data_IF_132735243023
#
_entry.id   IF_132735243023
#
_cell.length_a   1.000
_cell.length_b   1.000
_cell.length_c   1.000
_cell.angle_alpha   90.00
_cell.angle_beta   90.00
_cell.angle_gamma   90.00
#
_symmetry.space_group_name_H-M   'P 1'
#
loop_
_entity.id
_entity.type
_entity.pdbx_description
1 polymer ?
#
# COMPACT_ATOMS: atom_id res chain seq x y z
N UNK A 1 -0.44 57.40 21.81
CA UNK A 1 -0.28 56.18 21.78
C UNK A 1 1.64 56.37 21.72
N UNK A 2 1.85 55.63 22.96
CA UNK A 2 3.60 55.01 22.88
C UNK A 2 3.89 54.40 22.20
N UNK A 3 4.97 54.82 21.77
CA UNK A 3 5.86 53.17 20.57
C UNK A 3 6.46 52.62 21.77
N UNK A 4 6.04 52.22 23.23
CA UNK A 4 6.12 51.51 24.32
C UNK A 4 4.85 50.47 24.08
N UNK A 5 3.74 51.10 24.16
CA UNK A 5 2.38 50.60 24.29
C UNK A 5 2.31 49.47 23.16
N UNK A 6 2.78 49.84 21.78
CA UNK A 6 2.80 49.12 20.51
C UNK A 6 3.97 47.80 20.65
N UNK A 7 4.79 48.25 21.59
CA UNK A 7 5.97 47.19 21.36
C UNK A 7 5.07 46.15 22.54
N UNK A 8 4.76 46.34 23.63
CA UNK A 8 4.15 45.42 24.39
C UNK A 8 2.69 44.75 23.96
N UNK A 9 2.12 45.39 23.20
CA UNK A 9 1.07 44.36 22.32
C UNK A 9 1.71 43.60 21.67
N UNK A 10 2.96 43.88 21.02
CA UNK A 10 3.10 42.96 19.87
C UNK A 10 3.85 41.94 20.41
N UNK A 11 4.65 42.45 21.43
CA UNK A 11 5.20 40.81 22.48
C UNK A 11 4.20 40.13 22.92
N UNK A 12 2.76 40.32 23.35
CA UNK A 12 1.99 39.66 24.07
C UNK A 12 1.08 38.54 22.95
N UNK A 13 1.15 39.48 21.28
CA UNK A 13 0.49 38.67 20.59
C UNK A 13 1.76 37.55 19.92
N UNK A 14 3.18 37.57 20.08
CA UNK A 14 4.26 37.04 19.40
C UNK A 14 4.32 35.80 20.48
N UNK A 15 3.89 35.70 21.58
CA UNK A 15 3.74 34.78 22.89
C UNK A 15 2.72 34.05 22.81
N UNK A 16 1.24 34.57 22.63
CA UNK A 16 0.07 34.20 22.55
C UNK A 16 0.20 33.15 21.55
N UNK A 17 0.97 33.45 19.75
CA UNK A 17 0.82 33.15 18.45
C UNK A 17 1.91 31.55 18.86
N UNK A 18 2.97 31.55 19.80
CA UNK A 18 3.88 30.73 20.12
C UNK A 18 3.10 29.37 20.87
N UNK A 19 2.43 29.99 21.70
CA UNK A 19 1.62 29.33 22.87
C UNK A 19 0.79 28.04 22.13
N UNK A 20 -0.43 28.98 21.21
CA UNK A 20 -1.18 28.50 20.06
C UNK A 20 -0.59 27.20 19.56
N UNK A 21 0.59 27.56 18.82
CA UNK A 21 1.46 26.66 18.39
C UNK A 21 2.27 25.33 18.87
N UNK A 22 2.60 25.54 19.94
CA UNK A 22 2.61 25.00 20.83
C UNK A 22 2.10 23.56 21.27
N UNK A 23 0.85 24.61 21.84
CA UNK A 23 -0.73 23.41 22.29
C UNK A 23 -1.26 22.77 21.17
N UNK A 24 -0.80 23.19 19.93
CA UNK A 24 -1.34 22.55 18.51
C UNK A 24 -0.50 21.33 18.25
N UNK A 25 1.07 21.47 18.12
CA UNK A 25 1.75 19.98 18.06
C UNK A 25 1.83 18.84 19.24
N UNK A 26 1.33 19.87 20.85
CA UNK A 26 1.55 18.48 21.99
C UNK A 26 -0.22 17.84 21.69
N UNK A 27 -1.22 18.75 21.45
CA UNK A 27 -2.55 17.38 20.82
C UNK A 27 -2.31 16.68 19.63
N UNK A 28 -1.46 17.27 18.96
CA UNK A 28 -1.25 15.93 17.83
C UNK A 28 -0.27 15.29 18.01
N UNK A 29 0.46 15.30 19.31
CA UNK A 29 1.35 14.32 19.75
C UNK A 29 0.87 13.01 20.80
N UNK A 30 -0.06 14.03 21.43
CA UNK A 30 -0.61 13.42 22.54
C UNK A 30 -2.23 12.56 21.85
N UNK A 31 -2.52 12.82 20.85
CA UNK A 31 -3.76 11.97 20.27
C UNK A 31 -2.93 11.04 18.87
N UNK A 32 -1.66 10.60 19.54
CA UNK A 32 -1.45 9.79 18.55
C UNK A 32 -1.06 8.35 19.11
N UNK A 33 -2.44 7.48 18.97
CA UNK A 33 -3.14 6.68 19.66
C UNK A 33 -1.72 5.72 18.77
N UNK A 34 -1.33 4.52 19.90
CA UNK A 34 -0.25 3.72 19.35
C UNK A 34 -0.69 3.07 17.79
N UNK A 35 -2.16 2.74 17.93
CA UNK A 35 -2.21 2.32 16.93
C UNK A 35 -2.23 2.89 14.90
N UNK A 36 -2.32 4.13 15.37
CA UNK A 36 -2.16 5.36 14.20
C UNK A 36 -0.59 4.98 13.56
N UNK A 37 0.30 5.09 15.03
CA UNK A 37 1.72 5.32 14.32
C UNK A 37 2.08 3.59 13.53
N UNK A 38 1.72 2.96 14.08
CA UNK A 38 1.94 1.40 13.20
C UNK A 38 1.33 1.44 12.14
N UNK A 39 0.24 1.94 12.03
CA UNK A 39 -0.41 2.23 10.30
C UNK A 39 0.60 3.15 9.34
N UNK A 40 1.50 4.09 10.44
CA UNK A 40 1.81 4.65 9.57
C UNK A 40 2.90 4.32 9.17
N UNK A 41 3.88 3.69 10.12
CA UNK A 41 5.26 3.19 9.95
C UNK A 41 4.70 1.95 8.63
N UNK A 42 3.75 1.45 8.52
CA UNK A 42 2.96 0.19 7.24
C UNK A 42 3.41 0.75 6.40
N UNK A 43 2.74 2.16 6.34
CA UNK A 43 2.20 2.76 4.87
C UNK A 43 3.50 3.25 4.39
N UNK A 44 4.51 3.91 5.21
CA UNK A 44 6.19 4.18 4.95
C UNK A 44 6.40 2.95 4.51
N UNK A 45 6.72 1.64 4.94
CA UNK A 45 6.90 0.26 4.00
C UNK A 45 6.76 0.36 3.15
N UNK A 46 5.47 0.24 2.95
CA UNK A 46 4.63 -0.04 1.26
C UNK A 46 5.25 0.85 0.65
N UNK A 47 5.30 2.27 1.19
CA UNK A 47 5.75 3.28 -0.28
C UNK A 47 7.14 3.02 -0.49
N UNK A 48 7.86 2.61 0.45
CA UNK A 48 9.19 2.22 -0.14
C UNK A 48 9.66 1.04 -1.11
N UNK A 49 8.64 0.17 -1.00
CA UNK A 49 8.98 -1.43 -1.57
C UNK A 49 8.12 -1.22 -3.11
N UNK A 50 6.92 -0.55 -2.75
CA UNK A 50 5.90 -0.58 -3.64
C UNK A 50 6.23 0.33 -4.95
N UNK A 51 6.07 0.40 -6.60
CA UNK A 51 6.10 1.15 -7.25
C UNK A 51 4.49 1.79 -7.48
N UNK A 52 4.47 3.15 -8.08
CA UNK A 52 3.42 4.02 -7.72
C UNK A 52 2.59 3.00 -8.62
N UNK A 53 2.47 2.39 -9.70
CA UNK A 53 1.65 1.76 -10.61
C UNK A 53 1.25 0.17 -9.24
N UNK A 54 1.63 -0.11 -8.84
CA UNK A 54 1.26 -1.33 -7.69
C UNK A 54 0.41 -0.45 -6.69
N UNK A 55 0.77 0.69 -5.99
CA UNK A 55 -0.14 1.52 -4.67
C UNK A 55 -1.13 1.92 -5.47
N UNK A 56 -1.52 2.05 -6.64
CA UNK A 56 -2.84 2.92 -7.20
C UNK A 56 -3.29 1.04 -7.82
N UNK A 57 -2.74 0.42 -7.92
CA UNK A 57 -4.17 -0.99 -7.86
C UNK A 57 -4.05 -1.55 -6.28
N UNK A 58 -3.22 -1.37 -5.42
CA UNK A 58 -3.85 -2.21 -4.27
C UNK A 58 -5.01 -1.07 -3.80
N UNK A 59 -4.99 0.33 -3.91
CA UNK A 59 -5.99 1.27 -3.39
C UNK A 59 -6.86 0.86 -4.82
N UNK A 60 -6.64 0.37 -5.32
CA UNK A 60 -8.41 0.21 -6.33
C UNK A 60 -8.71 -1.25 -5.78
N UNK A 61 -8.06 -2.09 -5.89
CA UNK A 61 -8.50 -3.24 -4.48
C UNK A 61 -8.75 -3.16 -3.60
N UNK A 62 -8.63 -2.20 -2.90
CA UNK A 62 -8.60 -2.56 -1.52
C UNK A 62 -10.64 -1.63 -1.71
N UNK A 63 -11.01 -1.18 -2.68
CA UNK A 63 -12.51 -0.59 -2.78
C UNK A 63 -13.27 -2.05 -2.82
N UNK A 64 -12.63 -3.00 -3.70
CA UNK A 64 -13.40 -3.91 -4.05
C UNK A 64 -13.11 -5.32 -3.11
N UNK A 65 -11.63 -5.82 -3.15
CA UNK A 65 -11.46 -6.62 -2.02
C UNK A 65 -11.07 -6.53 -0.84
N UNK A 66 -10.94 -5.62 0.63
CA UNK A 66 -10.43 -5.31 1.29
C UNK A 66 -9.61 -6.34 1.91
N UNK A 67 -10.15 -7.52 2.04
CA UNK A 67 -9.42 -8.91 2.35
C UNK A 67 -8.54 -9.18 2.33
N UNK A 68 -8.49 -8.88 1.06
CA UNK A 68 -7.74 -9.71 -0.01
C UNK A 68 -6.14 -8.13 -0.19
N UNK A 69 -6.30 -7.28 0.36
CA UNK A 69 -5.48 -6.51 0.55
C UNK A 69 -4.89 -6.62 1.84
N UNK A 70 -5.52 -6.74 2.80
CA UNK A 70 -5.04 -6.97 3.95
C UNK A 70 -4.02 -7.94 3.84
N UNK A 71 -4.09 -9.28 4.04
CA UNK A 71 -3.56 -10.44 3.28
C UNK A 71 -2.43 -10.12 2.41
N UNK A 72 -2.09 -9.32 1.23
CA UNK A 72 -1.30 -8.76 0.36
C UNK A 72 -0.38 -8.01 1.45
N UNK A 73 -1.19 -6.98 2.33
CA UNK A 73 -0.12 -6.36 2.76
C UNK A 73 1.09 -6.58 4.30
N UNK A 74 0.77 -7.76 4.58
CA UNK A 74 1.41 -8.95 6.05
C UNK A 74 1.87 -9.42 4.94
N UNK A 75 1.75 -10.28 3.53
CA UNK A 75 2.58 -10.59 2.98
C UNK A 75 4.18 -9.92 3.12
N UNK A 76 3.87 -8.67 2.08
CA UNK A 76 4.53 -7.84 1.95
C UNK A 76 5.54 -7.69 3.26
N UNK A 77 5.03 -7.33 4.08
CA UNK A 77 5.75 -6.87 5.53
C UNK A 77 6.82 -7.79 5.57
N UNK A 78 6.05 -9.47 5.76
CA UNK A 78 6.84 -10.77 6.14
C UNK A 78 7.73 -10.77 5.06
N UNK A 79 7.89 -10.38 3.65
CA UNK A 79 8.90 -10.75 2.49
C UNK A 79 10.06 -9.63 3.00
N UNK A 80 9.49 -8.22 3.44
CA UNK A 80 10.78 -7.14 3.75
C UNK A 80 11.31 -7.83 5.02
N UNK A 81 10.94 -8.00 6.02
CA UNK A 81 11.42 -8.52 7.55
C UNK A 81 12.51 -9.44 6.78
N UNK A 82 11.80 -10.74 6.24
CA UNK A 82 12.98 -11.61 5.81
C UNK A 82 14.28 -11.10 4.90
N UNK A 83 14.43 -9.89 4.56
CA UNK A 83 14.96 -9.19 3.63
C UNK A 83 15.37 -10.10 2.16
N UNK A 84 14.12 -10.57 1.53
CA UNK A 84 13.84 -11.68 1.00
C UNK A 84 13.65 -11.16 -0.88
N UNK A 85 13.39 -9.28 -1.02
CA UNK A 85 12.52 -8.41 -1.58
C UNK A 85 14.20 -8.01 -2.00
N UNK A 86 14.36 -8.41 -3.64
CA UNK A 86 15.74 -7.74 -4.00
C UNK A 86 15.16 -6.33 -4.79
N UNK A 87 14.17 -6.40 -5.54
CA UNK A 87 13.63 -5.20 -6.05
C UNK A 87 12.09 -4.73 -5.70
N UNK A 88 12.20 -3.40 -6.12
CA UNK A 88 10.68 -3.15 -5.88
C UNK A 88 9.57 -4.19 -6.45
N UNK A 89 8.17 -3.89 -5.91
CA UNK A 89 7.32 -4.77 -6.59
C UNK A 89 6.36 -3.45 -7.14
N UNK A 90 6.25 -4.23 -9.07
CA UNK A 90 5.22 -3.82 -9.57
C UNK A 90 3.85 -3.90 -9.70
N UNK A 91 2.93 -3.64 -10.49
CA UNK A 91 1.63 -4.04 -10.60
C UNK A 91 1.20 -5.47 -10.74
N UNK A 92 2.21 -6.01 -11.67
CA UNK A 92 1.99 -7.40 -12.18
C UNK A 92 2.42 -8.55 -10.49
N UNK A 93 3.15 -7.73 -10.27
CA UNK A 93 3.68 -8.54 -8.61
C UNK A 93 2.33 -9.01 -7.79
N UNK A 94 1.65 -7.71 -7.72
CA UNK A 94 0.48 -7.42 -6.86
C UNK A 94 -0.48 -8.42 -7.25
N UNK A 95 -0.53 -8.15 -8.75
CA UNK A 95 -1.81 -9.28 -9.31
C UNK A 95 -1.77 -10.69 -9.52
N UNK A 96 -0.34 -10.89 -9.25
CA UNK A 96 0.34 -12.09 -8.80
C UNK A 96 0.04 -13.07 -7.66
N UNK A 97 0.14 -11.87 -6.99
CA UNK A 97 0.21 -12.05 -5.40
C UNK A 97 -1.29 -12.54 -4.98
N UNK A 98 -2.27 -11.32 -5.50
CA UNK A 98 -3.75 -11.91 -5.65
C UNK A 98 -4.40 -13.15 -5.68
N UNK A 99 -3.52 -13.63 -7.06
CA UNK A 99 -4.23 -14.51 -8.02
C UNK A 99 -3.97 -15.56 -6.93
N UNK A 100 -2.81 -15.78 -6.54
CA UNK A 100 -2.06 -16.83 -5.18
C UNK A 100 -2.99 -16.48 -4.33
N UNK A 101 -3.19 -16.22 -3.67
CA UNK A 101 -4.47 -15.92 -2.05
C UNK A 101 -5.92 -16.20 -2.60
N UNK A 102 -6.00 -15.89 -4.21
CA UNK A 102 -7.42 -16.20 -4.29
C UNK A 102 -7.28 -17.86 -4.49
N UNK A 103 -6.03 -18.35 -5.14
CA UNK A 103 -6.29 -20.09 -5.36
C UNK A 103 -6.66 -20.02 -6.87
N UNK A 104 -6.62 -19.21 -7.88
CA UNK A 104 -6.17 -18.72 -8.71
C UNK A 104 -5.63 -19.59 -9.51
N UNK A 105 -5.52 -21.16 -9.73
CA UNK A 105 -4.22 -21.25 -10.90
C UNK A 105 -3.59 -20.62 -11.94
N UNK A 106 -2.20 -20.41 -12.77
CA UNK A 106 -1.92 -19.63 -13.75
C UNK A 106 -2.51 -21.14 -15.14
N UNK A 107 -3.23 -20.02 -15.78
CA UNK A 107 -3.93 -20.91 -17.57
C UNK A 107 -2.67 -20.97 -18.01
N UNK A 108 -2.27 -21.58 -19.13
CA UNK A 108 -1.67 -21.25 -19.92
C UNK A 108 -2.46 -21.98 -21.40
N UNK A 109 -2.99 -20.51 -21.91
CA UNK A 109 -3.50 -20.17 -23.65
C UNK A 109 -2.42 -20.60 -24.75
N UNK A 110 -2.61 -21.80 -25.29
CA UNK A 110 -2.15 -21.89 -26.54
C UNK A 110 -2.84 -21.92 -27.92
N UNK A 111 -2.51 -20.66 -28.63
CA UNK A 111 -3.53 -20.72 -30.20
C UNK A 111 -2.30 -21.59 -31.14
N UNK A 112 -3.19 -22.76 -31.67
CA UNK A 112 -2.31 -23.25 -33.05
C UNK A 112 -2.81 -22.80 -34.46
N UNK A 113 -1.39 -22.58 -35.79
CA UNK A 113 -2.15 -21.91 -36.56
C UNK A 113 -3.34 -22.91 -37.72
N UNK A 114 -4.55 -21.82 -37.77
CA UNK A 114 -5.48 -22.32 -38.38
C UNK A 114 -6.70 -22.78 -37.38
N UNK A 115 -6.63 -22.88 -36.31
CA UNK A 115 -7.49 -22.54 -35.09
C UNK A 115 -7.76 -21.12 -34.89
N UNK A 116 -9.12 -20.79 -34.60
CA UNK A 116 -9.61 -19.92 -34.13
C UNK A 116 -9.66 -19.50 -32.47
N UNK A 117 -10.03 -20.17 -32.43
CA UNK A 117 -10.26 -20.52 -30.19
C UNK A 117 -9.05 -20.68 -29.62
N UNK A 118 -8.40 -20.04 -28.58
CA UNK A 118 -7.01 -20.38 -28.01
C UNK A 118 -7.16 -21.65 -26.93
N UNK A 119 -6.68 -23.09 -26.93
CA UNK A 119 -6.67 -23.93 -26.27
C UNK A 119 -6.04 -23.71 -24.75
N UNK A 120 -6.72 -24.17 -23.75
CA UNK A 120 -6.27 -24.35 -22.07
C UNK A 120 -4.92 -25.72 -22.62
N UNK A 121 -3.60 -25.58 -22.82
CA UNK A 121 -2.79 -26.82 -22.00
C UNK A 121 -2.90 -27.35 -21.07
N UNK A 122 -3.75 -27.38 -20.29
CA UNK A 122 -3.80 -27.79 -18.96
C UNK A 122 -5.27 -29.23 -19.20
N UNK A 123 -5.78 -28.53 -20.14
CA UNK A 123 -6.64 -29.48 -20.24
C UNK A 123 -6.52 -30.45 -21.42
N UNK A 124 -6.06 -30.14 -22.29
CA UNK A 124 -5.05 -30.88 -23.54
C UNK A 124 -4.39 -31.99 -23.26
N UNK A 125 -3.59 -31.90 -22.45
CA UNK A 125 -2.78 -32.31 -21.86
C UNK A 125 -3.46 -34.00 -20.99
N UNK A 126 -4.51 -33.20 -20.17
CA UNK A 126 -5.44 -34.28 -19.46
C UNK A 126 -6.10 -34.88 -20.22
N UNK A 127 -6.47 -34.69 -21.25
CA UNK A 127 -6.86 -35.22 -22.42
C UNK A 127 -6.13 -36.68 -23.21
N UNK A 128 -4.48 -36.16 -22.88
CA UNK A 128 -3.54 -36.92 -23.39
C UNK A 128 -3.79 -38.32 -22.88
N UNK A 129 -3.61 -38.62 -20.90
CA UNK A 129 -3.52 -39.03 -20.48
C UNK A 129 -4.66 -40.13 -20.04
N UNK A 130 -5.70 -39.82 -20.59
CA UNK A 130 -6.98 -40.41 -20.57
C UNK A 130 -7.26 -41.44 -21.81
N UNK A 131 -6.74 -41.88 -22.66
CA UNK A 131 -6.15 -42.44 -23.67
C UNK A 131 -5.44 -43.13 -23.88
#
# INVERSE_FOLDING_TARGET
MSDEELEAIRRRKMIELMQRSLAQKEQKEKQKDPQQELKEKKEMVLKYILLPDALNYLESLKSTKPKIVEQIEDAIIVLVAYRRLQRKLDKIDIMRIERKLEGVEPRIMYKRRGEEEPIDLEEKLKGLVRD
#
